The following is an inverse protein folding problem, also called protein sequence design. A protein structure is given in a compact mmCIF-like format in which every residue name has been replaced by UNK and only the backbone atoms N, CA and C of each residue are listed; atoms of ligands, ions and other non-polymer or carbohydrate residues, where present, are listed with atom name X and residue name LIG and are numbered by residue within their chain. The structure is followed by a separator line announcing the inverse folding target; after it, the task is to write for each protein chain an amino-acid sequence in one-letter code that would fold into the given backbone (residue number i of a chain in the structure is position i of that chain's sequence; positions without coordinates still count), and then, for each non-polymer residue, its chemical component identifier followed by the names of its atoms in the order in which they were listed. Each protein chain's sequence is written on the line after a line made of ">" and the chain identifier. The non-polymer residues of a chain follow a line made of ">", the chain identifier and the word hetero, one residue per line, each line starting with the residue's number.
data_IF_825162543471
#
_entry.id   IF_825162543471
#
_cell.length_a   1.000
_cell.length_b   1.000
_cell.length_c   1.000
_cell.angle_alpha   90.00
_cell.angle_beta   90.00
_cell.angle_gamma   90.00
#
_symmetry.space_group_name_H-M   'P 1'
#
loop_
_entity.id
_entity.type
_entity.pdbx_description
1 polymer ?
#
# COMPACT_ATOMS: atom_id res chain seq x y z
N UNK A 1 -5.52 -22.75 23.85
CA UNK A 1 -5.51 -21.59 22.91
C UNK A 1 -4.27 -20.43 23.95
N UNK A 2 -2.94 -20.73 23.69
CA UNK A 2 -2.02 -20.79 24.53
C UNK A 2 -0.81 -19.60 23.63
N UNK A 3 -0.95 -19.00 22.11
CA UNK A 3 -0.14 -18.69 21.63
C UNK A 3 0.02 -17.10 21.59
N UNK A 4 -0.76 -16.49 22.20
CA UNK A 4 -1.06 -14.55 22.18
C UNK A 4 -0.71 -13.87 22.85
N UNK A 5 -0.31 -14.45 24.20
CA UNK A 5 0.07 -14.07 25.71
C UNK A 5 1.40 -13.48 25.47
N UNK A 6 2.56 -14.10 24.68
CA UNK A 6 4.00 -13.69 24.60
C UNK A 6 4.13 -12.10 24.16
N UNK A 7 4.35 -11.40 24.38
CA UNK A 7 4.76 -10.02 24.20
C UNK A 7 5.75 -9.67 22.93
N UNK A 8 6.65 -10.91 23.18
CA UNK A 8 7.59 -10.80 22.04
C UNK A 8 7.30 -11.19 20.99
N UNK A 9 6.03 -12.49 20.91
CA UNK A 9 5.81 -12.99 19.57
C UNK A 9 4.49 -11.72 19.09
N UNK A 10 4.09 -11.18 19.84
CA UNK A 10 2.75 -9.79 19.37
C UNK A 10 4.02 -8.69 18.39
N UNK A 11 5.36 -8.63 19.24
CA UNK A 11 5.93 -7.23 18.34
C UNK A 11 7.11 -7.99 17.40
N UNK A 12 6.89 -9.08 17.24
CA UNK A 12 7.38 -10.07 15.40
C UNK A 12 6.63 -9.99 14.78
N UNK A 13 5.15 -10.50 15.37
CA UNK A 13 4.29 -11.06 14.45
C UNK A 13 4.44 -9.82 13.07
N UNK A 14 4.09 -8.89 13.33
CA UNK A 14 4.11 -7.87 11.98
C UNK A 14 4.83 -7.48 10.89
N UNK A 15 6.01 -8.21 11.61
CA UNK A 15 7.35 -7.94 10.49
C UNK A 15 7.30 -9.47 9.69
N UNK A 16 7.17 -10.48 10.67
CA UNK A 16 6.89 -11.82 9.34
C UNK A 16 5.75 -11.72 8.59
N UNK A 17 4.41 -11.05 8.54
CA UNK A 17 3.30 -10.62 8.12
C UNK A 17 3.65 -9.67 7.50
N UNK A 18 4.55 -9.56 6.54
CA UNK A 18 4.49 -8.26 5.18
C UNK A 18 3.80 -7.92 4.29
N UNK A 19 2.88 -6.47 4.77
CA UNK A 19 1.53 -6.55 4.15
C UNK A 19 1.93 -6.69 2.83
N UNK A 20 2.10 -7.46 1.80
CA UNK A 20 2.21 -7.09 0.48
C UNK A 20 1.33 -6.33 0.20
N UNK A 21 1.55 -5.00 -0.75
CA UNK A 21 0.61 -4.18 -0.94
C UNK A 21 -0.07 -5.24 -2.18
N UNK A 22 -1.39 -4.99 -2.15
CA UNK A 22 -2.60 -6.08 -2.63
C UNK A 22 -2.85 -5.74 -3.90
N UNK A 23 -2.38 -4.24 -4.35
CA UNK A 23 -2.62 -4.10 -6.23
C UNK A 23 -1.52 -3.47 -6.18
N UNK A 24 -1.37 -3.70 -7.24
CA UNK A 24 -0.24 -3.20 -8.46
C UNK A 24 -0.82 -1.55 -8.56
N UNK A 25 0.17 -0.62 -7.86
CA UNK A 25 0.20 0.83 -8.34
C UNK A 25 -0.17 1.25 -9.63
N UNK A 26 -0.71 2.33 -10.12
CA UNK A 26 -0.55 2.58 -11.27
C UNK A 26 -0.04 3.71 -11.77
N UNK A 27 1.30 3.96 -11.72
CA UNK A 27 2.59 5.34 -11.73
C UNK A 27 2.14 6.34 -12.96
N UNK A 28 1.49 7.59 -12.69
CA UNK A 28 1.60 8.22 -13.77
C UNK A 28 2.32 9.59 -13.03
N UNK A 29 3.20 10.34 -13.81
CA UNK A 29 3.77 11.45 -14.04
C UNK A 29 3.19 12.66 -14.51
N UNK A 30 2.92 13.80 -13.87
CA UNK A 30 2.38 14.56 -14.48
C UNK A 30 3.72 15.70 -14.17
N UNK A 31 3.57 15.83 -15.74
CA UNK A 31 4.71 17.45 -15.90
C UNK A 31 3.73 18.88 -15.89
N UNK A 32 4.02 19.50 -14.99
CA UNK A 32 3.68 20.68 -14.80
C UNK A 32 4.31 22.01 -16.15
N UNK A 33 3.17 22.74 -16.45
CA UNK A 33 3.90 23.78 -17.20
C UNK A 33 4.73 24.92 -16.72
N UNK A 34 4.76 24.82 -15.74
CA UNK A 34 6.02 25.77 -14.79
C UNK A 34 7.37 24.90 -14.66
N UNK A 35 7.56 23.82 -15.13
CA UNK A 35 8.86 22.79 -14.91
C UNK A 35 9.05 22.00 -13.66
N UNK A 36 7.55 21.94 -12.82
CA UNK A 36 7.64 20.93 -11.97
C UNK A 36 6.67 19.31 -12.40
N UNK A 37 7.07 18.52 -11.58
CA UNK A 37 6.62 17.32 -11.53
C UNK A 37 5.64 16.56 -10.75
N UNK A 38 5.11 16.21 -10.79
CA UNK A 38 4.11 15.33 -9.82
C UNK A 38 3.82 13.74 -10.21
N UNK A 39 4.32 12.81 -9.27
CA UNK A 39 4.62 11.75 -9.13
C UNK A 39 3.14 11.25 -8.36
N UNK A 40 2.18 10.41 -9.38
CA UNK A 40 0.76 10.23 -9.05
C UNK A 40 0.74 8.51 -8.90
N UNK A 41 0.11 8.06 -7.78
CA UNK A 41 0.48 6.24 -7.56
C UNK A 41 -1.07 6.20 -7.23
N UNK A 42 -1.50 5.73 -8.23
CA UNK A 42 -3.36 5.28 -8.14
C UNK A 42 -3.17 3.85 -8.36
N UNK A 43 -4.37 3.33 -7.18
CA UNK A 43 -5.39 2.28 -7.46
C UNK A 43 -6.17 2.36 -8.73
N UNK A 44 -6.47 1.13 -9.09
CA UNK A 44 -7.39 1.21 -10.11
C UNK A 44 -8.95 1.15 -9.77
N UNK A 45 -9.20 2.53 -9.22
CA UNK A 45 -10.86 2.18 -9.07
C UNK A 45 -11.87 1.53 -9.48
N UNK A 46 -12.58 0.62 -9.35
CA UNK A 46 -13.90 -0.06 -10.29
C UNK A 46 -14.53 0.84 -11.32
N UNK A 47 -14.24 1.68 -11.94
CA UNK A 47 -14.80 2.57 -12.56
C UNK A 47 -16.39 1.70 -13.71
N UNK A 48 -17.27 1.52 -13.21
CA UNK A 48 -18.41 0.75 -13.85
C UNK A 48 -19.58 0.05 -13.04
N UNK A 49 -20.46 1.14 -12.19
CA UNK A 49 -21.31 0.43 -11.99
C UNK A 49 -22.23 1.79 -11.60
N UNK A 50 -23.80 2.06 -12.27
CA UNK A 50 -24.29 1.38 -13.02
C UNK A 50 -24.26 1.56 -14.85
#
# INVERSE_FOLDING_TARGET
>A
MRGVGNRHLQTMLPRLIRRKLRFTPHWQRLELPDGDFVDLARAKTRTGAP
#
